data_IF_292375205478
#
_entry.id   IF_292375205478
#
_cell.length_a   1.000
_cell.length_b   1.000
_cell.length_c   1.000
_cell.angle_alpha   90.00
_cell.angle_beta   90.00
_cell.angle_gamma   90.00
#
_symmetry.space_group_name_H-M   'P 1'
#
loop_
_entity.id
_entity.type
_entity.pdbx_description
1 polymer ?
#
# COMPACT_ATOMS: atom_id res chain seq x y z
N UNK A 1 10.34 22.65 -28.58
CA UNK A 1 9.89 23.18 -29.39
C UNK A 1 8.75 22.99 -30.35
N UNK A 2 8.27 23.60 -30.68
CA UNK A 2 7.14 23.33 -31.90
C UNK A 2 7.85 23.17 -33.50
N UNK A 3 9.15 23.07 -33.56
CA UNK A 3 9.83 22.71 -34.41
C UNK A 3 9.79 21.38 -34.43
N UNK A 4 9.95 20.43 -33.17
CA UNK A 4 10.15 19.18 -33.08
C UNK A 4 8.84 18.26 -33.11
N UNK A 5 8.22 19.08 -33.04
CA UNK A 5 6.42 18.47 -32.97
C UNK A 5 6.18 18.34 -34.23
N UNK A 6 6.67 19.82 -35.31
CA UNK A 6 6.04 20.05 -36.63
C UNK A 6 7.19 18.82 -37.67
N UNK A 7 8.03 18.44 -37.30
CA UNK A 7 8.90 17.67 -37.65
C UNK A 7 8.96 16.08 -37.48
N UNK A 8 8.10 15.61 -36.28
CA UNK A 8 7.99 14.34 -36.65
C UNK A 8 6.64 13.64 -37.29
N UNK A 9 7.04 13.01 -37.89
CA UNK A 9 6.35 12.14 -38.96
C UNK A 9 4.52 11.60 -38.12
N UNK A 10 4.84 11.71 -36.83
CA UNK A 10 3.43 10.91 -36.46
C UNK A 10 3.44 12.40 -35.61
N UNK A 11 3.47 13.43 -35.87
CA UNK A 11 2.35 14.72 -35.21
C UNK A 11 1.45 14.91 -33.78
N UNK A 12 0.07 14.40 -34.32
CA UNK A 12 -0.70 14.26 -33.61
C UNK A 12 -0.41 12.97 -32.24
N UNK A 13 -0.02 11.65 -32.64
CA UNK A 13 0.45 10.66 -31.79
C UNK A 13 1.50 11.55 -30.97
N UNK A 14 2.29 12.02 -31.35
CA UNK A 14 3.38 12.33 -30.34
C UNK A 14 2.76 12.97 -29.27
N UNK A 15 2.26 13.83 -28.97
CA UNK A 15 1.45 15.13 -28.27
C UNK A 15 0.77 14.03 -27.63
N UNK A 16 -0.59 13.07 -27.98
CA UNK A 16 -1.11 11.98 -26.99
C UNK A 16 -0.04 11.31 -26.51
N UNK A 17 1.25 11.02 -26.72
CA UNK A 17 2.14 10.37 -25.96
C UNK A 17 2.44 10.52 -24.93
N UNK A 18 3.16 12.39 -25.21
CA UNK A 18 3.58 12.75 -24.08
C UNK A 18 2.44 13.40 -22.90
N UNK A 19 1.06 13.57 -23.17
CA UNK A 19 -0.18 14.01 -22.32
C UNK A 19 -0.30 12.61 -21.39
N UNK A 20 -0.21 11.04 -21.98
CA UNK A 20 -0.58 10.60 -21.51
C UNK A 20 0.72 9.78 -20.27
N UNK A 21 2.08 10.06 -20.94
CA UNK A 21 3.39 9.95 -19.96
C UNK A 21 3.04 10.93 -18.86
N UNK A 22 2.64 12.21 -18.85
CA UNK A 22 2.65 13.02 -17.81
C UNK A 22 1.80 12.89 -16.88
N UNK A 23 0.01 12.27 -17.58
CA UNK A 23 -1.16 12.43 -16.69
C UNK A 23 -0.21 11.07 -15.80
N UNK A 24 0.54 9.94 -16.19
CA UNK A 24 0.83 8.59 -15.21
C UNK A 24 1.57 8.72 -14.45
N UNK A 25 2.97 10.08 -14.90
CA UNK A 25 3.56 10.24 -13.93
C UNK A 25 3.06 10.84 -12.59
N UNK A 26 1.82 11.93 -13.00
CA UNK A 26 1.36 12.71 -11.68
C UNK A 26 0.49 11.65 -11.50
N UNK A 27 -0.14 10.76 -11.98
CA UNK A 27 -1.33 10.45 -10.63
C UNK A 27 -0.69 9.39 -10.23
N UNK A 28 0.93 8.85 -9.93
CA UNK A 28 2.02 7.73 -9.39
C UNK A 28 2.43 9.06 -8.36
N UNK A 29 2.20 10.18 -8.77
CA UNK A 29 3.08 11.26 -7.90
C UNK A 29 2.09 11.69 -6.43
N UNK A 30 0.73 11.74 -7.07
CA UNK A 30 -0.32 11.90 -6.35
C UNK A 30 -0.62 10.83 -5.02
N UNK A 31 -0.12 9.75 -6.06
CA UNK A 31 -0.79 8.36 -4.93
C UNK A 31 0.88 8.47 -3.83
N UNK A 32 1.70 9.01 -4.17
CA UNK A 32 3.14 8.15 -3.18
C UNK A 32 2.51 9.80 -1.99
N UNK A 33 2.37 11.02 -2.61
CA UNK A 33 2.30 12.10 -2.13
C UNK A 33 0.43 11.83 -0.65
N UNK A 34 -0.23 11.24 -1.47
CA UNK A 34 -1.13 10.79 -0.39
C UNK A 34 -1.16 9.61 0.58
N UNK A 35 0.22 8.80 0.46
CA UNK A 35 0.75 7.83 1.28
C UNK A 35 1.36 8.30 2.16
N UNK A 36 2.75 8.94 1.62
CA UNK A 36 3.95 9.39 2.22
C UNK A 36 3.82 11.03 2.82
N UNK A 37 2.66 11.60 2.37
CA UNK A 37 3.00 12.96 2.72
C UNK A 37 3.50 13.52 3.98
N UNK A 38 3.93 14.47 4.13
CA UNK A 38 4.59 14.83 5.82
C UNK A 38 3.88 16.05 5.91
N UNK A 39 3.49 16.88 5.16
CA UNK A 39 3.25 18.66 6.00
C UNK A 39 4.46 19.43 5.99
N UNK A 40 5.51 19.06 6.05
CA UNK A 40 6.19 19.75 6.55
C UNK A 40 7.30 20.33 5.18
N UNK A 41 8.24 21.83 5.22
CA UNK A 41 8.51 22.43 4.29
C UNK A 41 9.41 22.02 3.59
N UNK A 42 9.35 22.44 2.32
CA UNK A 42 10.58 22.00 1.61
C UNK A 42 10.51 20.89 0.13
N UNK A 43 9.57 20.08 0.01
CA UNK A 43 9.64 18.87 -1.09
C UNK A 43 8.14 18.85 -1.52
N UNK A 44 7.55 18.27 -2.66
CA UNK A 44 6.72 17.51 -3.27
C UNK A 44 5.53 17.25 -2.07
N UNK A 45 6.47 16.46 -1.24
CA UNK A 45 5.36 15.61 -0.43
C UNK A 45 4.98 16.48 1.13
N UNK A 46 5.64 17.48 0.75
CA UNK A 46 5.06 18.89 2.25
C UNK A 46 3.91 19.49 1.66
N UNK A 47 3.10 19.60 0.81
CA UNK A 47 1.61 19.95 0.01
C UNK A 47 1.20 19.35 1.11
N UNK A 48 0.66 18.26 1.50
CA UNK A 48 -0.12 17.36 2.26
C UNK A 48 0.08 16.10 3.17
N UNK A 49 -0.64 16.10 4.49
CA UNK A 49 0.02 15.12 5.43
C UNK A 49 -0.65 13.70 4.55
N UNK A 50 0.12 12.86 4.28
CA UNK A 50 -0.58 11.73 3.67
C UNK A 50 -0.96 10.50 4.86
N UNK A 51 -2.07 9.35 4.19
CA UNK A 51 -2.19 8.13 5.16
C UNK A 51 -1.14 7.80 6.26
N UNK A 52 0.24 7.50 6.05
CA UNK A 52 1.01 6.93 6.80
C UNK A 52 1.47 8.50 8.15
N UNK A 53 1.76 9.33 7.58
CA UNK A 53 2.15 10.20 8.61
C UNK A 53 0.91 10.59 9.88
N UNK A 54 -0.38 11.03 9.17
CA UNK A 54 -1.30 10.82 10.10
C UNK A 54 -1.75 9.90 10.65
N UNK A 55 -1.57 8.61 10.62
CA UNK A 55 -1.91 7.47 11.18
C UNK A 55 -0.35 7.34 12.36
N UNK A 56 1.00 7.71 11.74
CA UNK A 56 1.86 7.74 12.93
C UNK A 56 1.83 9.25 13.55
N UNK A 57 1.49 10.43 13.51
CA UNK A 57 1.39 12.07 14.27
C UNK A 57 -0.24 11.69 15.12
N UNK A 58 -0.45 10.87 15.11
CA UNK A 58 -2.11 11.35 15.78
C UNK A 58 -1.96 11.18 17.29
N UNK A 59 -1.35 12.14 17.93
CA UNK A 59 -1.24 11.66 19.39
C UNK A 59 -2.09 11.85 20.12
N UNK A 60 -3.05 11.78 19.68
CA UNK A 60 -4.44 11.01 20.70
C UNK A 60 -5.15 9.71 20.82
N UNK A 61 -4.19 9.34 21.63
CA UNK A 61 -4.30 7.96 22.03
C UNK A 61 -5.26 7.03 21.71
N UNK A 62 -5.60 6.74 20.49
CA UNK A 62 -6.07 5.95 19.69
C UNK A 62 -5.34 5.07 18.98
N UNK A 63 -3.69 5.90 18.50
CA UNK A 63 -3.04 5.41 17.70
C UNK A 63 -1.69 4.82 18.65
N UNK A 64 -1.84 4.78 20.06
CA UNK A 64 -1.10 3.87 20.56
C UNK A 64 -0.71 2.23 20.02
N UNK A 65 -1.28 1.63 19.03
CA UNK A 65 -1.14 0.62 18.77
C UNK A 65 0.36 0.65 17.90
N UNK A 66 1.15 0.92 18.40
CA UNK A 66 2.33 0.70 17.24
C UNK A 66 2.67 -0.97 18.10
N UNK A 67 2.53 -1.84 17.00
CA UNK A 67 3.39 -2.74 17.45
C UNK A 67 4.63 -3.09 17.21
N UNK A 68 5.84 -3.16 18.10
CA UNK A 68 6.92 -2.97 17.95
C UNK A 68 7.41 -4.55 17.48
N UNK A 69 8.31 -4.64 16.00
CA UNK A 69 8.53 -5.33 15.05
C UNK A 69 10.43 -5.94 15.60
N UNK A 70 10.92 -6.49 16.53
CA UNK A 70 12.24 -7.24 16.25
C UNK A 70 12.40 -7.44 15.37
N UNK A 71 13.61 -6.90 14.41
CA UNK A 71 14.34 -7.36 13.84
C UNK A 71 13.82 -7.54 12.45
N UNK A 72 12.78 -6.92 11.96
CA UNK A 72 12.39 -6.76 10.34
C UNK A 72 11.54 -8.17 10.57
N UNK A 73 11.11 -8.93 11.57
CA UNK A 73 10.61 -10.35 10.99
C UNK A 73 9.23 -10.27 11.16
N UNK A 74 8.49 -10.49 10.48
CA UNK A 74 6.98 -10.56 9.66
C UNK A 74 6.52 -11.77 10.67
N UNK A 75 6.22 -11.82 11.61
CA UNK A 75 5.96 -13.56 12.02
C UNK A 75 4.44 -13.23 12.53
N UNK A 76 3.21 -14.33 12.33
CA UNK A 76 1.98 -14.53 12.93
C UNK A 76 1.28 -13.67 14.06
N UNK A 77 2.61 -13.93 15.22
CA UNK A 77 2.42 -13.08 16.09
C UNK A 77 2.36 -11.89 16.11
N UNK A 78 3.16 -10.95 15.52
CA UNK A 78 3.12 -9.79 14.92
C UNK A 78 1.89 -9.18 14.50
N UNK A 79 1.20 -9.78 13.38
CA UNK A 79 0.04 -9.52 12.78
C UNK A 79 -1.19 -9.92 13.62
N UNK A 80 -1.08 -11.15 14.77
CA UNK A 80 -1.73 -10.93 15.87
C UNK A 80 -1.90 -9.83 16.65
N UNK A 81 -0.91 -9.40 16.78
CA UNK A 81 -0.53 -8.36 18.07
C UNK A 81 -1.64 -6.61 17.36
N UNK A 82 -1.31 -6.72 16.01
CA UNK A 82 -2.15 -5.40 15.43
C UNK A 82 -3.42 -5.73 15.31
N UNK A 83 -3.98 -7.13 15.30
CA UNK A 83 -5.28 -7.11 15.25
C UNK A 83 -5.77 -7.23 16.73
N UNK A 84 -4.94 -7.78 17.68
CA UNK A 84 -5.36 -6.86 18.96
C UNK A 84 -5.33 -5.36 19.23
N UNK A 85 -4.56 -4.65 18.46
CA UNK A 85 -4.58 -3.36 19.01
C UNK A 85 -5.77 -2.30 18.29
N UNK A 86 -6.19 -2.89 18.01
CA UNK A 86 -7.77 -2.34 16.84
C UNK A 86 -8.58 -2.61 17.95
N UNK A 87 -9.51 -1.59 18.65
CA UNK A 87 -10.44 -1.44 19.30
C UNK A 87 -11.57 -2.76 19.13
N UNK A 88 -12.15 -3.39 20.27
CA UNK A 88 -12.97 -4.73 20.34
C UNK A 88 -14.15 -4.32 18.99
N UNK A 89 -14.85 -3.13 19.21
CA UNK A 89 -15.98 -2.69 18.33
C UNK A 89 -15.64 -3.15 16.66
N UNK A 90 -14.07 -2.86 16.33
CA UNK A 90 -13.94 -2.96 14.69
C UNK A 90 -13.78 -4.43 14.73
N UNK A 91 -13.42 -5.35 15.49
CA UNK A 91 -12.86 -6.71 15.69
C UNK A 91 -14.08 -7.32 15.62
N UNK A 92 -15.12 -6.97 15.81
CA UNK A 92 -16.77 -7.79 15.64
C UNK A 92 -16.53 -8.11 14.17
N UNK A 93 -16.39 -7.21 13.35
CA UNK A 93 -16.74 -7.21 11.84
C UNK A 93 -14.94 -7.68 10.74
N UNK A 94 -14.12 -8.64 11.56
CA UNK A 94 -12.60 -9.18 11.25
C UNK A 94 -12.91 -9.44 9.47
N UNK A 95 -14.31 -9.72 8.85
CA UNK A 95 -13.96 -10.31 7.54
C UNK A 95 -13.59 -8.88 6.71
N UNK A 96 -13.95 -7.40 6.81
CA UNK A 96 -14.20 -7.02 6.57
C UNK A 96 -12.81 -6.08 6.56
N UNK A 97 -12.00 -6.22 7.22
CA UNK A 97 -10.43 -5.71 7.71
C UNK A 97 -9.51 -6.46 6.71
N UNK A 98 -8.43 -5.93 6.23
CA UNK A 98 -7.68 -6.17 5.56
C UNK A 98 -6.05 -5.03 6.10
N UNK A 99 -5.21 -5.74 6.08
CA UNK A 99 -4.11 -5.66 5.64
C UNK A 99 -2.95 -4.85 4.99
N UNK A 100 -2.78 -3.65 4.67
CA UNK A 100 -1.71 -3.12 3.67
C UNK A 100 -0.37 -3.21 3.96
N UNK A 101 0.18 -3.37 3.61
CA UNK A 101 1.79 -3.88 4.01
C UNK A 101 2.74 -2.72 2.48
N UNK A 102 3.89 -2.73 3.23
CA UNK A 102 4.63 -2.51 1.64
C UNK A 102 5.21 -3.55 1.31
N UNK A 103 6.07 -3.60 -0.01
CA UNK A 103 6.16 -4.78 -0.57
C UNK A 103 7.83 -5.53 0.15
N UNK A 104 8.41 -4.98 0.93
CA UNK A 104 9.14 -5.70 1.93
C UNK A 104 8.66 -6.61 2.60
N UNK A 105 7.64 -6.23 3.71
CA UNK A 105 6.66 -6.31 4.80
C UNK A 105 6.09 -7.87 3.89
N UNK A 106 5.32 -7.44 3.41
CA UNK A 106 4.61 -8.30 2.08
C UNK A 106 5.52 -9.53 1.91
N UNK A 107 6.58 -9.64 1.10
CA UNK A 107 7.46 -10.64 0.22
C UNK A 107 7.93 -10.69 2.34
N UNK A 108 8.15 -10.79 3.58
CA UNK A 108 8.36 -11.12 4.64
C UNK A 108 7.20 -12.05 5.11
N UNK A 109 6.04 -11.58 5.12
CA UNK A 109 4.67 -12.61 5.28
C UNK A 109 4.61 -13.79 4.71
N UNK A 110 5.09 -13.32 3.16
CA UNK A 110 4.73 -14.75 2.10
C UNK A 110 6.30 -15.58 2.95
N UNK A 111 7.21 -15.01 2.77
CA UNK A 111 8.14 -16.72 3.33
C UNK A 111 7.86 -16.71 4.75
N UNK A 112 7.24 -16.39 5.56
CA UNK A 112 7.22 -16.84 6.83
C UNK A 112 6.26 -17.92 6.28
N UNK A 113 5.34 -17.24 6.14
CA UNK A 113 3.55 -18.31 5.06
C UNK A 113 4.77 -19.97 4.89
N UNK A 114 5.56 -19.71 4.11
CA UNK A 114 6.48 -20.85 3.24
C UNK A 114 7.36 -21.55 4.16
N UNK A 115 7.87 -20.81 4.88
CA UNK A 115 8.68 -21.75 6.23
C UNK A 115 7.91 -22.48 7.28
N UNK A 116 6.70 -21.75 7.33
CA UNK A 116 5.60 -22.40 8.47
C UNK A 116 4.67 -23.87 7.30
N UNK A 117 4.71 -23.68 6.22
CA UNK A 117 4.20 -24.87 5.49
C UNK A 117 5.23 -25.71 5.13
N UNK A 118 6.25 -25.18 4.85
CA UNK A 118 7.65 -26.16 4.92
C UNK A 118 7.53 -27.47 6.39
N UNK A 119 7.75 -26.57 7.49
CA UNK A 119 8.09 -27.05 8.76
C UNK A 119 6.26 -27.42 9.10
N UNK A 120 5.14 -27.40 8.60
CA UNK A 120 3.97 -28.58 8.87
C UNK A 120 4.63 -29.80 7.98
N UNK A 121 4.91 -29.49 6.78
CA UNK A 121 4.95 -30.49 5.76
C UNK A 121 5.85 -31.82 6.42
N UNK A 122 6.82 -31.17 7.00
CA UNK A 122 7.92 -31.96 7.62
C UNK A 122 7.65 -32.95 8.73
N UNK A 123 7.07 -32.37 9.57
CA UNK A 123 6.40 -32.97 10.45
C UNK A 123 5.32 -33.69 10.69
N UNK A 124 4.59 -33.92 9.58
CA UNK A 124 3.66 -34.82 8.32
C UNK A 124 4.24 -35.34 7.75
N UNK A 125 5.60 -35.44 7.62
CA UNK A 125 6.60 -36.17 6.86
C UNK A 125 6.55 -37.93 7.80
N UNK A 126 6.53 -37.66 9.30
CA UNK A 126 7.11 -38.40 9.80
C UNK A 126 6.03 -39.39 10.98
N UNK A 127 4.67 -39.20 9.86
CA UNK A 127 3.48 -39.67 10.48
C UNK A 127 3.30 -40.68 9.32
N UNK A 128 3.28 -41.89 9.83
CA UNK A 128 3.27 -43.50 9.21
C UNK A 128 1.79 -42.92 8.33
N UNK A 129 2.19 -43.86 6.69
CA UNK A 129 1.70 -44.22 5.72
C UNK A 129 0.03 -44.24 5.70
N UNK A 130 -0.55 -43.71 6.81
CA UNK A 130 -2.43 -44.25 7.39
C UNK A 130 -3.33 -42.88 7.00
N UNK A 131 -3.22 -42.11 7.28
CA UNK A 131 -3.96 -40.96 7.59
C UNK A 131 -3.77 -40.10 6.08
N UNK A 132 -4.39 -40.40 5.42
CA UNK A 132 -4.57 -39.44 3.53
C UNK A 132 -5.28 -38.41 3.32
N UNK A 133 -6.22 -38.46 3.88
CA UNK A 133 -7.26 -37.38 3.63
C UNK A 133 -6.87 -35.59 4.41
N UNK A 134 -5.93 -35.58 5.28
CA UNK A 134 -6.20 -34.27 5.81
C UNK A 134 -4.78 -33.58 5.51
N UNK A 135 -3.44 -34.70 4.90
CA UNK A 135 -2.40 -34.05 4.93
C UNK A 135 -2.45 -32.89 3.03
N UNK A 136 -2.96 -33.70 2.32
CA UNK A 136 -3.19 -33.12 1.00
C UNK A 136 -4.09 -31.61 1.24
N UNK A 137 -5.11 -31.76 1.71
CA UNK A 137 -6.05 -30.75 1.68
C UNK A 137 -4.85 -29.19 2.53
N UNK A 138 -4.31 -29.83 3.70
CA UNK A 138 -3.84 -28.72 4.52
C UNK A 138 -2.58 -28.36 3.41
N UNK A 139 -1.89 -29.10 2.50
CA UNK A 139 -0.63 -28.62 1.45
C UNK A 139 -1.53 -27.78 0.87
N UNK A 140 -2.76 -28.42 -0.15
CA UNK A 140 -3.45 -27.82 -0.52
C UNK A 140 -3.79 -26.75 -0.74
N UNK A 141 -4.16 -26.10 0.91
CA UNK A 141 -4.85 -24.76 1.73
C UNK A 141 -3.21 -23.98 1.71
N UNK A 142 -2.51 -24.14 1.64
CA UNK A 142 -0.59 -23.76 2.15
C UNK A 142 -0.59 -23.34 0.52
N UNK A 143 -0.64 -24.49 -0.25
CA UNK A 143 -0.11 -24.19 -2.10
C UNK A 143 -0.81 -23.23 -2.65
N UNK A 144 -2.13 -22.79 -2.37
CA UNK A 144 -2.63 -21.63 -3.46
C UNK A 144 -2.26 -20.23 -2.66
N UNK A 145 -1.47 -20.10 -1.97
CA UNK A 145 -0.79 -18.80 -1.72
C UNK A 145 0.63 -18.71 -1.98
N UNK A 146 1.19 -19.34 -2.93
CA UNK A 146 2.16 -19.09 -3.93
C UNK A 146 1.66 -18.80 -5.13
N UNK A 147 0.39 -18.80 -5.77
CA UNK A 147 0.08 -18.11 -7.23
C UNK A 147 -0.24 -16.61 -7.52
N UNK A 148 0.77 -16.25 -7.42
CA UNK A 148 0.93 -14.98 -8.16
C UNK A 148 0.21 -14.00 -7.88
N UNK A 149 -0.82 -13.83 -7.16
CA UNK A 149 -1.53 -13.05 -6.95
C UNK A 149 -1.27 -11.99 -5.97
N UNK A 150 -1.21 -10.50 -6.02
CA UNK A 150 -0.65 -9.22 -5.08
C UNK A 150 -1.13 -9.66 -3.56
N UNK A 151 -2.18 -10.95 -3.62
CA UNK A 151 -2.72 -10.67 -2.20
C UNK A 151 -2.48 -12.32 -1.44
N UNK A 152 -2.05 -12.14 -0.23
CA UNK A 152 -2.34 -13.15 0.98
C UNK A 152 -2.77 -13.00 1.77
N UNK A 153 -3.38 -14.29 2.62
CA UNK A 153 -4.19 -14.30 3.56
C UNK A 153 -3.22 -14.62 4.97
N UNK A 154 -3.46 -14.08 5.74
CA UNK A 154 -3.13 -14.22 7.51
C UNK A 154 -3.84 -13.99 8.46
N UNK A 155 -4.16 -14.88 9.06
CA UNK A 155 -5.01 -15.10 10.45
C UNK A 155 -6.61 -14.68 9.51
N UNK A 156 -6.82 -15.37 8.52
CA UNK A 156 -7.85 -15.07 7.66
C UNK A 156 -8.35 -13.89 7.33
N UNK A 157 -7.61 -12.45 7.39
CA UNK A 157 -7.93 -11.60 6.80
C UNK A 157 -6.48 -11.76 5.48
N UNK A 158 -7.35 -10.63 4.50
CA UNK A 158 -6.43 -10.16 3.55
C UNK A 158 -5.22 -9.62 3.57
N UNK A 159 -3.52 -9.67 3.05
CA UNK A 159 -3.01 -8.84 3.00
C UNK A 159 -3.23 -8.11 1.52
N UNK A 160 -2.81 -6.75 1.33
CA UNK A 160 -2.85 -6.42 0.05
C UNK A 160 -1.32 -5.65 0.45
N UNK A 161 -0.63 -5.65 -1.16
CA UNK A 161 1.12 -4.90 -1.00
C UNK A 161 0.56 -3.55 -1.93
N UNK A 162 1.25 -2.72 -1.26
CA UNK A 162 1.05 -0.88 -1.65
C UNK A 162 2.38 -0.76 -1.87
N UNK A 163 2.54 -0.61 -3.24
CA UNK A 163 4.17 -0.17 -3.74
C UNK A 163 4.60 0.90 -3.27
N UNK A 164 4.14 2.12 -2.44
CA UNK A 164 4.91 3.58 -2.02
C UNK A 164 4.23 3.23 -0.83
N UNK A 165 4.29 2.21 -0.10
CA UNK A 165 4.60 2.47 1.41
C UNK A 165 5.80 2.44 1.66
N UNK A 166 5.99 3.01 2.69
CA UNK A 166 7.50 2.78 3.51
C UNK A 166 8.01 1.28 3.97
N UNK A 167 9.33 0.79 3.80
CA UNK A 167 10.08 0.23 4.13
C UNK A 167 9.64 -0.09 6.14
N UNK A 168 9.23 -1.48 6.68
CA UNK A 168 8.60 -2.02 7.42
C UNK A 168 7.68 -1.22 8.44
N UNK A 169 6.51 -0.81 7.18
CA UNK A 169 5.33 -0.31 7.47
C UNK A 169 4.52 -1.42 7.20
N UNK A 170 3.15 -1.44 8.48
CA UNK A 170 2.12 -2.43 7.71
C UNK A 170 0.92 -1.67 8.30
N UNK A 171 -0.19 -1.01 8.05
CA UNK A 171 -1.79 -0.99 8.48
C UNK A 171 -2.88 -2.09 8.39
N UNK A 172 -3.38 -1.91 9.37
CA UNK A 172 -4.81 -2.70 9.58
C UNK A 172 -5.97 -2.18 9.26
N UNK A 173 -6.59 -2.05 8.73
CA UNK A 173 -7.98 -1.04 8.50
C UNK A 173 -9.14 -1.51 7.18
N UNK A 174 -10.18 -1.60 7.45
CA UNK A 174 -11.24 -1.26 6.71
C UNK A 174 -11.03 -0.55 5.49
N UNK A 175 -11.27 -1.68 4.07
CA UNK A 175 -11.17 -0.08 2.97
C UNK A 175 -11.99 1.09 2.89
N UNK A 176 -12.84 0.73 2.87
CA UNK A 176 -13.85 2.34 3.16
C UNK A 176 -13.08 3.49 3.76
N UNK A 177 -12.48 3.02 5.68
CA UNK A 177 -11.88 4.34 6.42
C UNK A 177 -10.97 4.63 5.40
N UNK A 178 -10.34 4.79 4.21
CA UNK A 178 -9.56 5.82 3.38
C UNK A 178 -10.22 6.30 2.90
N UNK A 179 -11.00 7.62 3.36
CA UNK A 179 -11.80 8.89 2.13
C UNK A 179 -10.69 9.60 1.46
N UNK A 180 -11.26 9.47 -0.33
CA UNK A 180 -10.47 10.46 -0.81
C UNK A 180 -11.11 11.40 -1.45
N UNK A 181 -10.82 12.83 -1.14
CA UNK A 181 -11.66 13.67 -1.74
C UNK A 181 -11.20 14.50 -3.06
N UNK A 182 -11.95 14.22 -4.07
CA UNK A 182 -11.54 15.16 -5.48
C UNK A 182 -12.73 16.00 -5.29
N UNK A 183 -12.06 17.63 -5.37
CA UNK A 183 -12.54 18.65 -5.51
C UNK A 183 -12.20 19.23 -6.98
N UNK A 184 -11.32 19.25 -7.97
CA UNK A 184 -10.97 18.72 -9.07
C UNK A 184 -9.97 17.48 -9.82
N UNK A 185 -11.14 17.68 -10.91
CA UNK A 185 -10.16 16.46 -11.33
C UNK A 185 -8.64 16.92 -11.92
N UNK A 186 -7.92 15.38 -12.57
CA UNK A 186 -6.59 16.09 -13.05
C UNK A 186 -6.86 16.76 -14.56
N UNK A 187 -6.71 17.74 -14.67
CA UNK A 187 -6.86 19.00 -15.94
C UNK A 187 -5.77 19.43 -16.55
N UNK A 188 -5.01 19.28 -18.09
CA UNK A 188 -4.19 18.94 -18.36
C UNK A 188 -4.43 20.29 -19.28
N UNK A 189 -4.08 21.61 -18.91
CA UNK A 189 -4.22 22.52 -20.19
C UNK A 189 -2.61 23.51 -21.14
N UNK A 190 -3.05 23.16 -22.35
CA UNK A 190 -2.29 23.80 -23.34
C UNK A 190 -1.74 24.77 -23.59
N UNK A 191 -0.57 25.74 -22.93
CA UNK A 191 -0.39 26.70 -23.96
C UNK A 191 0.34 27.06 -24.68
N UNK A 192 0.74 27.57 -26.10
CA UNK A 192 1.57 27.96 -26.62
C UNK A 192 2.09 29.19 -26.51
N UNK A 193 3.34 29.35 -26.35
CA UNK A 193 3.68 30.74 -25.68
C UNK A 193 5.20 31.19 -27.20
N UNK A 194 4.28 31.94 -28.05
CA UNK A 194 4.75 32.35 -29.57
C UNK A 194 6.33 32.97 -29.11
N UNK A 195 6.78 33.95 -27.73
CA UNK A 195 7.81 34.31 -27.46
C UNK A 195 8.84 33.46 -27.07
N UNK A 196 8.57 32.03 -26.93
CA UNK A 196 9.46 31.02 -26.79
C UNK A 196 9.73 30.25 -27.59
N UNK A 197 8.77 29.77 -28.77
CA UNK A 197 8.53 29.15 -29.74
C UNK A 197 8.52 27.71 -29.13
N UNK A 198 7.84 27.23 -27.68
CA UNK A 198 7.50 26.63 -26.81
C UNK A 198 5.79 26.10 -26.51
N UNK A 199 5.60 24.96 -26.46
CA UNK A 199 3.77 24.33 -25.89
C UNK A 199 4.60 24.00 -24.30
N UNK A 200 3.96 25.03 -23.24
CA UNK A 200 3.65 24.44 -22.39
C UNK A 200 2.22 23.73 -21.90
N UNK A 201 2.71 22.20 -20.85
CA UNK A 201 1.90 21.45 -20.46
C UNK A 201 1.35 22.27 -18.73
N UNK A 202 0.55 22.08 -18.44
CA UNK A 202 0.27 22.55 -17.06
C UNK A 202 -1.03 21.95 -16.95
N UNK A 203 -0.55 21.02 -15.69
CA UNK A 203 -1.48 19.64 -14.71
C UNK A 203 -1.71 20.20 -13.53
N UNK A 204 -3.45 20.14 -13.41
CA UNK A 204 -3.49 20.52 -11.98
C UNK A 204 -4.76 19.44 -11.20
N UNK A 205 -4.46 19.85 -9.96
CA UNK A 205 -5.37 18.59 -9.31
C UNK A 205 -6.22 19.53 -8.01
N UNK A 206 -6.90 19.03 -7.51
CA UNK A 206 -7.18 19.18 -6.03
C UNK A 206 -8.14 18.20 -5.69
N UNK A 207 -7.30 17.45 -4.82
CA UNK A 207 -7.49 16.66 -3.45
C UNK A 207 -7.18 16.73 -2.29
N UNK A 208 -7.76 15.93 -1.66
CA UNK A 208 -7.48 15.95 0.21
C UNK A 208 -7.74 14.19 0.63
N UNK A 209 -7.06 14.11 1.68
CA UNK A 209 -7.42 12.65 1.88
C UNK A 209 -7.93 12.70 3.58
N UNK A 210 -8.34 11.89 4.11
CA UNK A 210 -9.09 11.62 5.41
C UNK A 210 -8.82 10.16 5.48
N UNK A 211 -8.97 9.56 7.60
CA UNK A 211 -9.40 8.69 7.83
C UNK A 211 -11.31 9.14 8.15
N UNK A 212 -11.68 8.33 7.70
CA UNK A 212 -13.27 8.57 8.34
C UNK A 212 -13.28 8.35 9.81
N UNK A 213 -12.49 7.22 10.21
CA UNK A 213 -12.49 6.85 11.90
C UNK A 213 -11.11 6.38 12.39
N UNK A 214 -10.33 7.38 12.60
CA UNK A 214 -8.83 7.35 12.91
C UNK A 214 -8.55 6.02 13.98
N UNK A 215 -9.65 5.64 15.01
CA UNK A 215 -9.45 4.86 15.94
C UNK A 215 -9.63 2.78 15.04
N UNK A 216 -9.79 3.17 14.01
CA UNK A 216 -10.67 2.04 13.29
C UNK A 216 -9.02 1.46 12.11
N UNK A 217 -8.20 1.98 12.91
CA UNK A 217 -6.60 2.35 12.32
C UNK A 217 -5.31 1.07 13.13
N UNK A 218 -4.54 0.51 12.77
CA UNK A 218 -3.70 -0.19 13.89
C UNK A 218 -2.53 -0.57 12.55
N UNK A 219 -1.73 0.39 13.71
CA UNK A 219 -0.51 -0.45 12.68
C UNK A 219 1.12 -0.98 13.04
N UNK A 220 1.73 -1.71 12.36
CA UNK A 220 3.23 -1.59 12.85
C UNK A 220 4.26 -0.71 12.26
N UNK A 221 5.56 -0.63 12.68
CA UNK A 221 6.53 0.08 11.95
C UNK A 221 8.14 -0.58 12.49
N UNK A 222 8.88 -1.09 11.84
CA UNK A 222 9.93 -1.48 11.96
C UNK A 222 10.70 -0.61 12.13
N UNK A 223 10.89 0.49 11.67
CA UNK A 223 11.88 1.88 11.28
C UNK A 223 11.74 2.80 12.68
N UNK A 224 10.53 2.16 13.46
CA UNK A 224 10.49 2.80 14.27
C UNK A 224 11.49 2.62 15.51
N UNK A 225 12.25 1.70 15.65
CA UNK A 225 13.56 1.40 16.36
C UNK A 225 14.84 1.80 16.34
N UNK A 226 15.05 2.81 15.54
CA UNK A 226 16.16 3.09 15.01
C UNK A 226 16.76 4.26 15.42
#
# INVERSE_FOLDING_TARGET
SSESLEDNIEGGALEDHIVRLMTNAFANDIEDLAINGDGSTGNFLSIMEGFVHRTKASGSGAHESIVTVSNNQWTTDVMQNIILAIPRKYRAIKSNLKFYAGTDVFQGIVKHNGTLADAIAEAFSSVPAGTPANRQAYLDGTAQTFGGARTTRVLGIDVQEVPYYPEGYVDLTFPQNRVWGFQRDITVNREYKPQKDTIEYTVFVRFGIQWEEEDAVAYADAAAES
#
